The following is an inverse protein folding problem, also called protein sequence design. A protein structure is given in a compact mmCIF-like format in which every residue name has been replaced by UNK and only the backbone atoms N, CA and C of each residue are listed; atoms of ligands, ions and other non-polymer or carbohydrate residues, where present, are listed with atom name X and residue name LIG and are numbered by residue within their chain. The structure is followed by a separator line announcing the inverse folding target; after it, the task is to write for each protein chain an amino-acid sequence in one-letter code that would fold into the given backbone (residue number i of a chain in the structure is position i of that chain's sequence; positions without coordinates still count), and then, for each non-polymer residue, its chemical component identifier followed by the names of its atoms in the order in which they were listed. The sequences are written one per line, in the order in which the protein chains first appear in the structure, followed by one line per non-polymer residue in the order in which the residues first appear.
data_IF_698551444532
#
_entry.id   IF_698551444532
#
_cell.length_a   1.000
_cell.length_b   1.000
_cell.length_c   1.000
_cell.angle_alpha   90.00
_cell.angle_beta   90.00
_cell.angle_gamma   90.00
#
_symmetry.space_group_name_H-M   'P 1'
#
loop_
_entity.id
_entity.type
_entity.pdbx_description
1 polymer ?
#
# COMPACT_ATOMS: atom_id res chain seq x y z
N UNK A 1 0.58 24.15 14.61
CA UNK A 1 0.73 23.18 16.06
C UNK A 1 2.21 22.47 15.20
N UNK A 2 3.16 22.48 15.57
CA UNK A 2 5.05 21.97 15.65
C UNK A 2 4.15 20.51 16.98
N UNK A 3 4.38 19.04 15.83
CA UNK A 3 4.52 18.34 16.69
C UNK A 3 5.53 18.32 17.47
N UNK A 4 5.96 18.26 18.84
CA UNK A 4 7.26 17.86 20.15
C UNK A 4 7.95 16.89 19.28
N UNK A 5 9.26 17.39 19.55
CA UNK A 5 10.42 15.85 18.90
C UNK A 5 9.97 14.52 19.76
N UNK A 6 9.67 14.69 20.88
CA UNK A 6 9.72 13.60 22.14
C UNK A 6 8.36 13.47 22.49
N UNK A 7 8.10 12.65 20.78
CA UNK A 7 6.55 11.43 21.26
C UNK A 7 7.43 10.23 21.37
N UNK A 8 6.64 9.37 21.84
CA UNK A 8 7.14 7.90 21.97
C UNK A 8 7.32 7.37 20.49
N UNK A 9 6.40 7.56 19.58
CA UNK A 9 6.92 7.33 18.47
C UNK A 9 8.61 7.49 17.68
N UNK A 10 9.15 9.06 18.06
CA UNK A 10 10.05 9.27 17.57
C UNK A 10 11.43 8.23 17.99
N UNK A 11 11.51 7.74 19.33
CA UNK A 11 12.39 6.63 19.64
C UNK A 11 12.11 5.02 18.62
N UNK A 12 10.95 4.78 18.58
CA UNK A 12 10.51 3.47 17.88
C UNK A 12 10.93 3.49 17.59
N UNK A 13 11.30 4.40 16.11
CA UNK A 13 11.66 4.53 14.95
C UNK A 13 12.91 4.51 14.53
N UNK A 14 13.90 4.75 15.76
CA UNK A 14 15.30 4.83 15.81
C UNK A 14 15.67 2.99 15.50
N UNK A 15 15.42 2.13 15.99
CA UNK A 15 15.36 1.13 15.57
C UNK A 15 14.82 0.06 14.28
N UNK A 16 13.89 0.50 13.65
CA UNK A 16 13.46 -0.04 12.62
C UNK A 16 13.98 -0.74 11.27
N UNK A 17 14.07 -1.40 10.70
CA UNK A 17 14.27 -1.69 9.51
C UNK A 17 15.21 -0.72 8.79
N UNK A 18 16.28 -0.25 8.53
CA UNK A 18 16.99 0.75 7.24
C UNK A 18 15.97 0.46 6.05
N UNK A 19 15.99 -0.83 5.19
CA UNK A 19 15.32 -1.19 3.89
C UNK A 19 14.58 -1.94 4.27
N UNK A 20 13.45 -1.83 3.36
CA UNK A 20 12.19 -3.35 3.60
C UNK A 20 12.11 -4.01 1.96
N UNK A 21 11.92 -4.44 1.90
CA UNK A 21 11.72 -5.77 0.94
C UNK A 21 10.09 -5.21 0.29
N UNK A 22 9.40 -5.16 -0.72
CA UNK A 22 8.36 -4.31 -0.92
C UNK A 22 8.03 -5.09 -2.25
N UNK A 23 6.86 -5.96 -2.74
CA UNK A 23 6.30 -6.09 -3.86
C UNK A 23 5.49 -5.29 -4.41
N UNK A 24 5.43 -4.69 -5.59
CA UNK A 24 4.00 -3.91 -6.25
C UNK A 24 3.45 -4.95 -7.42
N UNK A 25 1.60 -4.70 -6.83
CA UNK A 25 1.15 -5.33 -7.58
C UNK A 25 0.31 -4.67 -8.40
N UNK A 26 0.01 -3.96 -9.57
CA UNK A 26 -0.91 -3.19 -10.03
C UNK A 26 -2.01 -4.35 -10.62
N UNK A 27 -3.28 -3.77 -10.27
CA UNK A 27 -4.55 -4.31 -10.69
C UNK A 27 -5.07 -3.98 -11.93
N UNK A 28 -4.98 -3.93 -12.96
CA UNK A 28 -5.72 -3.70 -14.42
C UNK A 28 -6.02 -4.31 -14.99
N UNK A 29 -7.04 -4.41 -15.76
CA UNK A 29 -7.40 -4.78 -17.41
C UNK A 29 -6.68 -4.68 -18.40
N UNK A 30 -5.82 -3.40 -18.51
CA UNK A 30 -5.50 -2.57 -19.65
C UNK A 30 -3.88 -2.15 -19.73
N UNK A 31 -3.18 -1.70 -18.12
CA UNK A 31 -2.57 -1.96 -18.36
C UNK A 31 -1.73 -2.85 -18.44
N UNK A 32 -0.17 -2.07 -18.94
CA UNK A 32 1.01 -3.17 -19.27
C UNK A 32 2.25 -2.55 -19.14
N UNK A 33 3.34 -3.02 -18.97
CA UNK A 33 4.94 -1.80 -18.38
C UNK A 33 5.11 -0.94 -19.09
N UNK A 34 4.78 -0.90 -20.21
CA UNK A 34 5.10 0.71 -20.86
C UNK A 34 4.34 1.57 -20.31
N UNK A 35 3.19 1.80 -19.87
CA UNK A 35 2.19 2.44 -19.45
C UNK A 35 1.59 2.46 -18.00
N UNK A 36 2.21 1.36 -17.30
CA UNK A 36 1.70 1.37 -15.67
C UNK A 36 2.55 2.53 -14.56
N UNK A 37 1.96 3.75 -15.04
CA UNK A 37 2.67 4.38 -13.93
C UNK A 37 2.35 4.61 -12.60
N UNK A 38 1.55 4.31 -12.48
CA UNK A 38 1.00 4.39 -11.01
C UNK A 38 2.03 2.84 -10.40
N UNK A 39 1.85 1.41 -10.89
CA UNK A 39 2.68 1.10 -10.45
C UNK A 39 4.48 1.39 -10.44
N UNK A 40 4.82 2.36 -11.17
CA UNK A 40 6.15 2.77 -11.45
C UNK A 40 6.26 3.63 -10.67
N UNK A 41 5.61 4.95 -10.23
CA UNK A 41 5.63 5.66 -9.31
C UNK A 41 5.87 4.99 -7.99
N UNK A 42 5.30 3.95 -7.48
CA UNK A 42 5.41 3.19 -5.92
C UNK A 42 6.88 2.64 -6.54
N UNK A 43 7.30 1.88 -7.12
CA UNK A 43 8.52 1.50 -7.35
C UNK A 43 9.62 2.38 -6.94
N UNK A 44 9.62 3.54 -7.93
CA UNK A 44 10.63 4.75 -8.08
C UNK A 44 11.13 5.60 -6.23
N UNK A 45 9.51 5.39 -5.75
CA UNK A 45 9.16 6.02 -4.43
C UNK A 45 10.07 5.34 -3.31
N UNK A 46 9.58 3.85 -3.51
CA UNK A 46 10.32 2.57 -2.66
C UNK A 46 11.81 3.26 -3.00
N UNK A 47 12.27 2.75 -4.23
CA UNK A 47 13.73 2.92 -4.14
C UNK A 47 14.18 4.41 -3.93
N UNK A 48 13.83 5.54 -3.98
CA UNK A 48 14.56 6.94 -3.49
C UNK A 48 14.10 7.04 -2.16
N UNK A 49 13.26 6.04 -1.30
CA UNK A 49 13.34 6.26 0.38
C UNK A 49 14.42 5.05 0.79
N UNK A 50 15.40 4.40 0.22
CA UNK A 50 15.88 3.05 0.61
C UNK A 50 15.86 2.01 0.31
N UNK A 51 14.00 1.63 -0.19
CA UNK A 51 13.53 0.05 -0.01
C UNK A 51 13.89 -0.24 -1.06
N UNK A 52 13.90 -2.02 -0.96
CA UNK A 52 14.05 -2.57 -2.22
C UNK A 52 13.09 -3.07 -2.85
N UNK A 53 12.76 -2.69 -4.09
CA UNK A 53 11.68 -3.55 -4.48
C UNK A 53 11.97 -4.70 -5.04
N UNK A 54 11.49 -5.87 -4.49
CA UNK A 54 11.50 -7.05 -5.10
C UNK A 54 10.63 -7.86 -6.06
N UNK A 55 10.37 -7.27 -6.37
CA UNK A 55 9.32 -7.44 -8.03
C UNK A 55 8.00 -6.32 -7.83
N UNK A 56 7.92 -6.30 -9.57
CA UNK A 56 6.51 -6.07 -9.62
C UNK A 56 5.75 -6.78 -10.41
N UNK A 57 4.26 -6.95 -10.61
CA UNK A 57 3.65 -7.44 -11.61
C UNK A 57 2.50 -6.87 -11.80
N UNK A 58 1.98 -7.00 -12.91
CA UNK A 58 0.30 -6.65 -13.18
C UNK A 58 -0.63 -7.73 -13.40
N UNK A 59 -1.72 -7.74 -12.62
CA UNK A 59 -2.70 -8.72 -12.45
C UNK A 59 -4.52 -8.18 -12.63
N UNK A 60 -5.18 -9.38 -13.48
CA UNK A 60 -6.44 -8.54 -14.03
C UNK A 60 -7.00 -8.11 -12.97
N UNK A 61 -8.36 -6.99 -12.96
CA UNK A 61 -9.50 -6.81 -11.81
C UNK A 61 -10.29 -8.15 -11.78
N UNK A 62 -9.73 -9.34 -11.31
CA UNK A 62 -10.30 -10.21 -10.58
C UNK A 62 -9.96 -10.54 -9.21
N UNK A 63 -10.92 -10.54 -8.26
CA UNK A 63 -10.52 -11.67 -7.00
C UNK A 63 -9.53 -12.51 -6.79
N UNK A 64 -9.98 -13.61 -7.70
CA UNK A 64 -8.79 -14.70 -6.72
C UNK A 64 -7.43 -14.99 -7.80
N UNK A 65 -7.59 -13.97 -9.11
CA UNK A 65 -6.47 -13.41 -9.77
C UNK A 65 -5.51 -12.51 -8.46
N UNK A 66 -5.96 -11.38 -8.25
CA UNK A 66 -5.27 -10.64 -7.00
C UNK A 66 -4.88 -11.28 -5.85
N UNK A 67 -5.83 -12.35 -5.07
CA UNK A 67 -5.84 -12.71 -3.84
C UNK A 67 -4.73 -13.68 -4.17
N UNK A 68 -4.50 -14.73 -5.58
CA UNK A 68 -3.76 -15.72 -5.86
C UNK A 68 -2.13 -15.00 -5.85
N UNK A 69 -2.19 -13.51 -6.47
CA UNK A 69 -0.80 -12.88 -6.52
C UNK A 69 -0.55 -12.25 -5.07
N UNK A 70 -0.94 -11.93 -4.14
CA UNK A 70 -0.95 -11.76 -3.10
C UNK A 70 -0.30 -12.58 -2.30
N UNK A 71 -0.93 -13.84 -2.16
CA UNK A 71 -0.44 -15.18 -1.52
C UNK A 71 1.27 -15.54 -2.02
N UNK A 72 0.99 -15.64 -3.48
CA UNK A 72 2.38 -15.89 -3.66
C UNK A 72 3.38 -15.29 -3.85
N UNK A 73 3.25 -13.72 -3.90
CA UNK A 73 4.34 -13.02 -3.54
C UNK A 73 4.94 -12.79 -1.57
N UNK A 74 3.89 -13.12 -0.98
CA UNK A 74 3.97 -12.97 0.58
C UNK A 74 4.84 -14.41 0.74
N UNK A 75 5.13 -15.52 0.22
CA UNK A 75 5.58 -16.39 0.28
C UNK A 75 7.02 -16.46 -0.03
N UNK A 76 7.28 -15.09 -1.05
CA UNK A 76 8.71 -15.11 -0.70
C UNK A 76 9.46 -14.59 0.03
N UNK A 77 10.18 -14.97 0.35
CA UNK A 77 10.58 -14.38 1.89
C UNK A 77 11.30 -13.25 2.60
N UNK A 78 11.76 -12.58 0.94
CA UNK A 78 12.50 -11.09 0.55
C UNK A 78 10.89 -10.14 0.72
N UNK A 79 9.78 -10.78 0.35
CA UNK A 79 8.87 -9.81 0.51
C UNK A 79 8.12 -9.44 1.97
N UNK A 80 8.64 -8.28 2.11
CA UNK A 80 8.09 -7.68 3.64
C UNK A 80 6.62 -6.68 4.17
N UNK A 81 6.47 -6.20 2.60
CA UNK A 81 5.69 -5.51 2.40
C UNK A 81 4.86 -6.27 0.94
N UNK A 82 3.36 -5.76 1.07
CA UNK A 82 2.99 -5.66 -0.63
C UNK A 82 2.15 -4.49 -0.61
N UNK A 83 2.08 -4.07 -1.69
CA UNK A 83 1.48 -2.91 -2.01
C UNK A 83 0.59 -3.01 -3.54
N UNK A 84 -1.12 -2.99 -3.32
CA UNK A 84 -1.38 -3.24 -4.83
C UNK A 84 -1.71 -1.73 -5.28
N UNK A 85 -2.41 -1.85 -6.38
CA UNK A 85 -2.99 -0.08 -6.90
C UNK A 85 -4.13 -0.77 -8.00
N UNK A 86 -5.22 -0.18 -8.02
CA UNK A 86 -5.95 -0.45 -8.78
C UNK A 86 -7.21 -1.53 -8.42
N UNK A 87 -8.11 -1.49 -9.25
CA UNK A 87 -9.67 -1.94 -8.66
C UNK A 87 -10.04 -1.93 -7.76
N UNK A 88 -9.99 -0.29 -7.51
CA UNK A 88 -10.82 -0.09 -6.07
C UNK A 88 -11.39 1.12 -5.81
N UNK A 89 -12.25 1.64 -7.21
CA UNK A 89 -13.42 2.35 -7.59
C UNK A 89 -14.70 1.67 -7.16
N UNK A 90 -15.57 1.93 -7.05
CA UNK A 90 -17.65 1.70 -6.94
C UNK A 90 -17.88 1.38 -7.62
N UNK A 91 -17.42 0.51 -8.76
CA UNK A 91 -18.22 -0.30 -10.13
C UNK A 91 -18.12 -1.61 -9.78
N UNK A 92 -19.28 -2.46 -10.53
CA UNK A 92 -19.04 -4.20 -9.94
C UNK A 92 -17.67 -4.44 -10.71
N UNK A 93 -16.89 -4.35 -11.44
CA UNK A 93 -15.47 -4.56 -11.68
C UNK A 93 -14.86 -4.37 -10.48
N UNK A 94 -15.02 -3.08 -9.84
CA UNK A 94 -13.41 -2.93 -9.03
C UNK A 94 -14.04 -3.68 -7.63
N UNK A 95 -12.94 -4.79 -7.29
CA UNK A 95 -12.72 -6.34 -6.82
C UNK A 95 -12.22 -6.05 -5.48
N UNK A 96 -11.00 -5.57 -6.00
CA UNK A 96 -9.50 -5.49 -5.30
C UNK A 96 -9.49 -5.07 -3.90
N UNK A 97 -10.49 -3.96 -3.31
CA UNK A 97 -10.51 -3.99 -2.24
C UNK A 97 -11.30 -4.81 -1.31
N UNK A 98 -12.47 -5.33 -1.80
CA UNK A 98 -12.87 -6.41 -1.20
C UNK A 98 -12.22 -7.47 -0.71
N UNK A 99 -11.64 -7.90 -2.18
CA UNK A 99 -10.81 -9.17 -2.34
C UNK A 99 -9.43 -9.01 -1.05
N UNK A 100 -8.59 -7.62 -1.21
CA UNK A 100 -7.33 -7.67 -0.02
C UNK A 100 -8.05 -7.57 1.40
N UNK A 101 -9.56 -6.59 1.54
CA UNK A 101 -9.87 -6.80 2.95
C UNK A 101 -10.14 -8.15 3.58
N UNK A 102 -10.97 -8.84 2.62
CA UNK A 102 -11.17 -10.35 3.05
C UNK A 102 -9.58 -10.87 3.62
N UNK A 103 -8.74 -10.56 3.13
CA UNK A 103 -7.65 -11.12 3.45
C UNK A 103 -6.92 -11.03 4.88
N UNK A 104 -7.41 -9.82 5.09
CA UNK A 104 -6.24 -9.18 6.01
C UNK A 104 -6.70 -9.50 8.01
N UNK A 105 -6.03 -10.54 8.42
CA UNK A 105 -6.13 -10.96 9.50
C UNK A 105 -5.94 -9.77 10.74
N UNK A 106 -5.59 -8.41 10.58
CA UNK A 106 -5.49 -7.70 11.60
C UNK A 106 -5.72 -6.16 10.53
N UNK A 107 -6.40 -5.31 10.72
CA UNK A 107 -7.21 -4.03 9.89
C UNK A 107 -6.11 -3.26 10.51
N UNK A 108 -5.42 -1.99 9.75
CA UNK A 108 -4.91 -1.21 9.84
C UNK A 108 -5.92 0.20 9.41
N UNK A 109 -6.98 0.20 10.22
CA UNK A 109 -8.48 0.96 9.45
C UNK A 109 -8.15 2.48 9.47
N UNK A 110 -7.29 2.87 10.38
CA UNK A 110 -6.27 4.38 10.53
C UNK A 110 -5.95 4.52 9.06
N UNK A 111 -5.49 3.66 8.45
CA UNK A 111 -4.57 3.89 7.28
C UNK A 111 -5.65 4.85 6.13
N UNK A 112 -6.54 3.96 6.20
CA UNK A 112 -7.91 4.65 5.12
C UNK A 112 -8.94 5.59 5.17
N UNK A 113 -8.73 5.22 6.64
CA UNK A 113 -8.86 7.33 7.27
C UNK A 113 -8.16 8.26 6.66
N UNK A 114 -7.33 8.49 7.37
CA UNK A 114 -6.34 8.98 6.95
C UNK A 114 -6.05 9.19 5.60
N UNK A 115 -5.74 8.44 4.89
CA UNK A 115 -6.22 8.62 3.18
C UNK A 115 -6.92 9.10 2.74
N UNK A 116 -8.46 8.86 2.97
CA UNK A 116 -9.41 9.71 2.68
C UNK A 116 -9.93 11.53 3.28
N UNK A 117 -9.26 11.50 4.25
CA UNK A 117 -8.92 12.72 5.21
C UNK A 117 -8.22 13.45 4.18
N UNK A 118 -7.03 13.21 4.01
CA UNK A 118 -5.65 14.25 3.07
C UNK A 118 -6.38 13.39 1.85
N UNK A 119 -7.18 12.97 1.34
CA UNK A 119 -7.82 12.85 -0.30
C UNK A 119 -8.56 14.25 -0.35
N UNK A 120 -9.45 14.46 1.08
CA UNK A 120 -10.50 15.08 0.95
C UNK A 120 -9.79 16.75 0.75
N UNK A 121 -9.33 16.74 1.13
CA UNK A 121 -8.32 18.36 0.76
C UNK A 121 -7.86 18.57 -0.46
N UNK A 122 -7.55 17.16 -0.84
CA UNK A 122 -7.08 17.30 -2.72
C UNK A 122 -8.13 17.43 -3.63
N UNK A 123 -9.01 16.88 -3.57
CA UNK A 123 -10.18 16.85 -4.44
C UNK A 123 -11.76 16.49 -4.00
N UNK A 124 -12.17 17.30 -2.57
CA UNK A 124 -13.20 17.43 -1.98
C UNK A 124 -13.88 15.93 -1.61
N UNK A 125 -15.13 16.35 -2.11
CA UNK A 125 -16.60 15.40 -1.72
C UNK A 125 -16.10 13.92 -2.51
N UNK A 126 -15.51 14.48 -3.58
CA UNK A 126 -14.63 12.83 -4.42
C UNK A 126 -13.87 11.35 -3.78
N UNK A 127 -13.22 12.30 -2.50
CA UNK A 127 -12.37 11.48 -1.69
C UNK A 127 -13.32 10.37 -0.92
N UNK A 128 -14.72 10.90 -0.54
CA UNK A 128 -15.41 10.22 -0.29
C UNK A 128 -15.79 8.71 -0.73
N UNK A 129 -15.51 8.49 -2.22
CA UNK A 129 -15.54 7.03 -3.04
C UNK A 129 -14.09 6.68 -2.93
N UNK A 130 -13.27 7.35 -2.43
CA UNK A 130 -12.19 6.75 -2.17
C UNK A 130 -11.68 5.54 -1.48
N UNK A 131 -11.08 4.13 -2.30
CA UNK A 131 -11.28 3.45 -0.86
C UNK A 131 -9.98 2.79 -1.06
N UNK A 132 -9.42 2.74 -0.26
CA UNK A 132 -7.76 2.04 0.52
C UNK A 132 -7.54 1.62 1.64
N UNK A 133 -6.88 0.43 1.72
CA UNK A 133 -6.99 -0.07 2.81
C UNK A 133 -5.80 -0.68 3.11
N UNK A 134 -5.35 -0.98 4.56
CA UNK A 134 -3.98 -1.58 5.13
C UNK A 134 -4.15 -2.80 5.94
N UNK A 135 -3.26 -3.69 6.52
CA UNK A 135 -3.70 -4.84 7.25
C UNK A 135 -2.23 -5.50 6.91
N UNK A 136 -2.46 -6.43 7.78
CA UNK A 136 -1.73 -8.11 8.40
C UNK A 136 -1.84 -9.00 7.74
N UNK A 137 -1.46 -9.56 6.97
CA UNK A 137 -1.84 -10.79 6.34
C UNK A 137 -0.10 -12.00 6.47
N UNK A 138 -0.29 -13.33 7.05
CA UNK A 138 0.63 -13.77 7.71
C UNK A 138 1.80 -13.48 8.38
N UNK A 139 1.89 -12.30 9.26
CA UNK A 139 2.74 -11.67 9.57
C UNK A 139 3.60 -10.59 8.73
N UNK A 140 3.46 -10.32 7.38
CA UNK A 140 3.65 -9.24 6.25
C UNK A 140 2.37 -8.34 5.97
N UNK A 141 2.65 -7.12 5.78
CA UNK A 141 2.07 -5.71 5.86
C UNK A 141 2.05 -6.01 4.17
N UNK A 142 0.52 -5.97 3.65
CA UNK A 142 -0.56 -5.44 2.86
C UNK A 142 -1.35 -4.20 2.48
N UNK A 143 -0.59 -3.60 1.76
CA UNK A 143 -1.85 -2.37 1.19
C UNK A 143 -2.36 -2.00 -0.04
N UNK A 144 -3.48 -1.32 0.17
CA UNK A 144 -4.36 -1.73 -1.29
C UNK A 144 -4.88 -0.12 -1.65
N UNK A 145 -4.10 0.39 -2.67
CA UNK A 145 -4.00 1.92 -3.10
C UNK A 145 -5.35 2.05 -4.35
N UNK A 146 -5.65 3.35 -4.42
CA UNK A 146 -6.64 3.80 -5.85
C UNK A 146 -5.41 3.49 -7.08
N UNK A 147 -5.82 3.39 -7.85
CA UNK A 147 -5.26 3.57 -9.35
C UNK A 147 -4.47 4.56 -9.84
N UNK A 148 -5.20 5.51 -9.65
CA UNK A 148 -4.43 7.03 -9.68
C UNK A 148 -2.84 7.19 -8.57
N UNK A 149 -2.14 7.61 -9.77
CA UNK A 149 -0.79 8.32 -9.69
C UNK A 149 -0.63 9.04 -8.77
N UNK A 150 -1.57 10.20 -8.71
CA UNK A 150 -1.83 11.23 -7.51
C UNK A 150 -2.42 10.45 -6.22
N UNK A 151 -3.24 9.55 -6.16
CA UNK A 151 -3.62 9.16 -4.78
C UNK A 151 -2.60 8.06 -4.39
N UNK A 152 -1.54 7.30 -5.24
CA UNK A 152 -0.70 6.75 -4.43
C UNK A 152 0.29 7.43 -4.24
N UNK A 153 1.10 8.62 -4.54
CA UNK A 153 2.32 9.94 -4.52
C UNK A 153 1.49 10.06 -2.67
N UNK A 154 0.38 10.64 -2.93
CA UNK A 154 -0.13 10.95 -1.78
C UNK A 154 -0.14 9.63 -0.27
N UNK A 155 -0.25 8.50 -0.47
CA UNK A 155 -0.56 7.67 0.43
C UNK A 155 0.86 7.40 0.47
N UNK A 156 1.89 6.91 -0.39
CA UNK A 156 2.71 6.50 -0.04
C UNK A 156 3.89 7.56 0.52
N UNK A 157 3.57 8.82 0.30
CA UNK A 157 4.38 10.25 0.72
C UNK A 157 3.79 10.56 1.92
N UNK A 158 2.70 10.69 2.26
CA UNK A 158 2.23 11.11 3.76
C UNK A 158 2.06 10.02 4.73
N UNK A 159 2.00 8.92 4.07
CA UNK A 159 1.53 7.34 5.23
C UNK A 159 2.54 6.71 4.98
N UNK A 160 2.99 6.13 4.09
CA UNK A 160 3.52 4.60 3.89
C UNK A 160 4.95 4.74 4.22
N UNK A 161 5.43 5.72 3.17
CA UNK A 161 7.42 5.64 3.76
C UNK A 161 7.18 6.49 4.90
N UNK A 162 6.65 7.27 6.00
CA UNK A 162 7.33 7.71 6.98
C UNK A 162 7.29 6.69 7.56
N UNK A 163 6.42 5.62 7.62
CA UNK A 163 5.90 4.86 8.93
C UNK A 163 6.44 3.44 8.79
N UNK A 164 6.84 2.84 7.31
CA UNK A 164 7.40 1.48 6.41
C UNK A 164 7.78 0.58 7.58
N UNK A 165 8.94 1.09 7.70
CA UNK A 165 9.97 0.65 8.84
C UNK A 165 9.63 -0.20 10.30
N UNK A 166 9.02 1.18 10.33
CA UNK A 166 7.91 0.40 12.12
C UNK A 166 6.77 -0.45 11.27
N UNK A 167 6.12 0.03 11.01
CA UNK A 167 5.02 -1.16 10.60
C UNK A 167 5.60 -2.61 10.72
N UNK A 168 6.82 -2.85 9.78
CA UNK A 168 7.35 -4.16 9.51
C UNK A 168 7.58 -4.58 10.88
N UNK A 169 8.67 -3.99 11.78
CA UNK A 169 8.95 -4.04 12.93
C UNK A 169 7.81 -4.47 14.00
N UNK A 170 7.01 -3.69 13.73
CA UNK A 170 5.69 -4.10 14.79
C UNK A 170 4.85 -5.42 14.24
N UNK A 171 5.25 -5.63 12.74
CA UNK A 171 4.21 -6.64 12.69
C UNK A 171 5.56 -8.15 12.48
N UNK A 172 6.53 -8.04 12.80
CA UNK A 172 7.46 -9.24 13.01
C UNK A 172 7.11 -9.70 14.53
N UNK A 173 6.75 -8.93 15.19
CA UNK A 173 6.72 -9.54 16.97
C UNK A 173 5.26 -10.36 17.19
#
# INVERSE_FOLDING_TARGET
MSLSPDSPTSEHKAQAPRSIGCFVVTVSDTRTEANDTSGRAIGELLSAAGHRVVGRAIVKDDPELVRGAIERQLAHPDVQVLITTGGTGITSRDSTYEAVVGMLQKRLDGFGELFRMLSYEQIGSAAMMSRACAGLVAGRIVVSLPGSEKAVRLAMEKLLLPELGHLVQQASR
#
